data_IF_310530582085
#
_entry.id   IF_310530582085
#
_cell.length_a   1.000
_cell.length_b   1.000
_cell.length_c   1.000
_cell.angle_alpha   90.00
_cell.angle_beta   90.00
_cell.angle_gamma   90.00
#
_symmetry.space_group_name_H-M   'P 1'
#
loop_
_entity.id
_entity.type
_entity.pdbx_description
1 polymer ?
#
# COMPACT_ATOMS: atom_id res chain seq x y z
N UNK A 1 -55.94 5.84 18.21
CA UNK A 1 -56.02 4.81 18.92
C UNK A 1 -54.87 4.78 19.85
N UNK A 2 -55.12 4.48 21.18
CA UNK A 2 -53.86 4.10 22.18
C UNK A 2 -52.65 4.97 22.40
N UNK A 3 -52.55 5.35 23.42
CA UNK A 3 -51.32 6.23 24.04
C UNK A 3 -50.19 4.86 24.39
N UNK A 4 -48.75 5.65 24.53
CA UNK A 4 -47.32 5.78 24.50
C UNK A 4 -47.11 5.88 26.13
N UNK A 5 -46.57 4.84 26.87
CA UNK A 5 -46.02 4.79 28.06
C UNK A 5 -44.58 5.31 28.12
N UNK A 6 -44.35 6.16 29.12
CA UNK A 6 -43.29 6.89 29.51
C UNK A 6 -42.51 5.32 30.19
N UNK A 7 -41.11 5.02 30.73
CA UNK A 7 -40.24 4.70 31.39
C UNK A 7 -39.29 5.67 32.24
N UNK A 8 -39.65 4.88 33.64
CA UNK A 8 -39.07 5.82 34.80
C UNK A 8 -37.59 5.77 34.89
N UNK A 9 -37.54 7.32 35.34
CA UNK A 9 -35.48 7.25 35.98
C UNK A 9 -36.12 7.24 37.52
N UNK A 10 -35.20 6.45 38.04
CA UNK A 10 -35.01 6.27 39.46
C UNK A 10 -33.89 7.05 40.58
N UNK A 11 -34.52 8.34 41.35
CA UNK A 11 -33.75 8.96 42.62
C UNK A 11 -34.81 8.92 43.75
N UNK A 12 -34.22 8.38 44.63
CA UNK A 12 -34.30 7.72 46.09
C UNK A 12 -34.11 8.91 47.01
N UNK A 13 -35.08 9.45 47.47
CA UNK A 13 -34.31 10.08 48.72
C UNK A 13 -34.56 9.49 49.98
N UNK A 14 -34.15 9.56 51.16
CA UNK A 14 -33.65 9.25 52.71
C UNK A 14 -33.23 10.28 53.69
N UNK A 15 -34.42 10.48 54.48
CA UNK A 15 -34.10 11.35 55.83
C UNK A 15 -34.66 10.18 57.09
N UNK A 16 -34.26 10.58 58.19
CA UNK A 16 -33.79 11.99 58.99
C UNK A 16 -33.02 11.22 60.25
N UNK A 17 -33.34 11.84 61.14
CA UNK A 17 -33.82 12.95 62.10
C UNK A 17 -32.85 12.65 63.80
N UNK A 18 -32.87 14.32 64.32
CA UNK A 18 -32.59 14.23 65.99
C UNK A 18 -31.38 13.60 66.12
N UNK A 19 -30.77 14.11 67.40
CA UNK A 19 -31.14 15.15 68.47
C UNK A 19 -30.07 14.85 69.60
N UNK A 20 -29.50 15.94 70.55
CA UNK A 20 -29.69 17.28 70.65
C UNK A 20 -28.28 18.15 72.06
N UNK A 21 -28.19 18.74 72.38
CA UNK A 21 -29.06 20.30 73.31
C UNK A 21 -28.20 20.81 74.10
N UNK A 22 -28.79 21.94 74.05
CA UNK A 22 -28.56 23.23 75.09
C UNK A 22 -27.07 23.49 75.98
N UNK A 23 -26.86 24.50 75.96
CA UNK A 23 -26.12 25.69 77.25
C UNK A 23 -24.81 25.37 77.90
N UNK A 24 -24.39 26.68 78.45
CA UNK A 24 -23.38 27.32 78.96
C UNK A 24 -22.10 27.32 78.84
N UNK A 25 -21.17 28.47 79.70
CA UNK A 25 -20.05 29.02 78.82
C UNK A 25 -18.81 29.53 79.93
N UNK A 26 -17.99 30.23 78.94
CA UNK A 26 -16.26 30.56 80.30
C UNK A 26 -16.30 29.04 80.95
N UNK A 27 -14.92 29.82 81.56
CA UNK A 27 -14.12 30.44 80.98
C UNK A 27 -12.27 30.14 81.17
N UNK A 28 -11.50 31.10 80.09
CA UNK A 28 -9.69 31.11 80.48
C UNK A 28 -9.56 29.48 80.04
N UNK A 29 -7.83 29.91 79.70
CA UNK A 29 -7.22 28.76 79.20
C UNK A 29 -6.12 28.30 79.82
N UNK A 30 -5.15 27.07 79.02
CA UNK A 30 -4.21 26.65 79.18
C UNK A 30 -3.69 26.27 77.69
N UNK A 31 -2.13 26.32 77.46
CA UNK A 31 -1.18 26.77 76.62
C UNK A 31 -0.95 25.10 75.94
N UNK A 32 -1.03 24.74 74.93
CA UNK A 32 0.15 23.79 74.61
C UNK A 32 -0.02 23.24 72.88
N UNK A 33 0.86 23.04 72.18
CA UNK A 33 0.74 22.80 70.77
C UNK A 33 -0.10 22.14 69.75
N UNK A 34 -0.59 22.57 68.89
CA UNK A 34 -1.43 22.65 68.34
C UNK A 34 -0.58 22.63 66.66
N UNK A 35 -0.27 21.60 65.92
CA UNK A 35 0.67 21.34 64.68
C UNK A 35 -0.12 22.37 63.48
N UNK A 36 0.44 23.25 62.67
CA UNK A 36 0.11 23.96 61.69
C UNK A 36 -0.17 22.66 60.38
N UNK A 37 -1.24 22.23 60.50
CA UNK A 37 -1.25 20.99 59.22
C UNK A 37 -1.76 21.80 57.83
N UNK A 38 -1.28 23.18 57.23
CA UNK A 38 -1.79 22.94 55.91
C UNK A 38 -1.95 22.36 55.26
N UNK A 39 -3.02 21.76 55.06
CA UNK A 39 -3.87 20.97 53.88
C UNK A 39 -4.14 21.59 52.73
N UNK A 40 -2.88 22.04 51.85
CA UNK A 40 -3.00 22.49 50.63
C UNK A 40 -3.69 21.82 50.08
N UNK A 41 -4.96 21.49 49.55
CA UNK A 41 -5.84 21.21 48.91
C UNK A 41 -5.98 21.56 47.11
N UNK A 42 -4.47 21.34 46.53
CA UNK A 42 -4.54 21.56 45.31
C UNK A 42 -5.45 20.76 44.50
N UNK A 43 -6.48 21.71 44.09
CA UNK A 43 -7.41 20.62 42.66
C UNK A 43 -6.53 20.74 41.62
N UNK A 44 -6.35 19.29 41.48
CA UNK A 44 -5.85 18.88 40.34
C UNK A 44 -6.47 18.86 39.21
N UNK A 45 -6.22 20.01 37.87
CA UNK A 45 -7.09 20.69 36.77
C UNK A 45 -6.86 19.13 36.24
N UNK A 46 -7.52 18.19 35.48
CA UNK A 46 -6.82 17.51 34.63
C UNK A 46 -6.93 17.68 32.95
N UNK A 47 -5.45 18.62 32.94
CA UNK A 47 -5.03 19.11 31.42
C UNK A 47 -5.43 17.60 31.15
N UNK A 48 -6.26 17.77 30.08
CA UNK A 48 -6.33 16.57 28.87
C UNK A 48 -5.39 17.39 28.13
N UNK A 49 -4.42 17.01 27.30
CA UNK A 49 -3.30 17.61 26.14
C UNK A 49 -4.35 17.96 25.18
N UNK A 50 -4.68 18.74 24.57
CA UNK A 50 -5.43 18.67 23.29
C UNK A 50 -4.98 18.12 22.39
N UNK A 51 -6.35 17.63 21.99
CA UNK A 51 -5.88 16.14 20.55
C UNK A 51 -5.47 17.17 19.58
N UNK A 52 -4.17 17.79 19.05
CA UNK A 52 -3.08 18.51 18.18
C UNK A 52 -3.69 18.31 17.04
N UNK A 53 -4.90 18.26 16.15
CA UNK A 53 -4.74 17.93 14.64
C UNK A 53 -4.61 19.04 13.95
N UNK A 54 -3.48 19.22 14.07
CA UNK A 54 -2.51 20.47 13.53
C UNK A 54 -2.00 20.06 12.43
N UNK A 55 -1.54 21.08 11.43
CA UNK A 55 -1.53 20.61 9.76
C UNK A 55 -0.25 19.75 9.81
N UNK A 56 0.64 19.65 11.01
CA UNK A 56 1.79 18.72 10.81
C UNK A 56 0.72 17.01 11.20
N UNK A 57 0.02 16.49 11.87
CA UNK A 57 -1.12 15.47 12.55
C UNK A 57 -1.72 15.01 10.72
N UNK A 58 -2.55 15.91 9.78
CA UNK A 58 -2.90 15.72 8.97
C UNK A 58 -2.05 15.62 7.91
N UNK A 59 -0.78 16.10 8.26
CA UNK A 59 0.35 15.29 6.92
C UNK A 59 0.87 14.13 6.94
N UNK A 60 0.79 13.73 8.59
CA UNK A 60 1.10 12.10 8.89
C UNK A 60 0.23 11.66 8.72
N UNK A 61 -1.16 11.96 8.74
CA UNK A 61 -2.27 11.05 8.45
C UNK A 61 -2.49 11.06 7.02
N UNK A 62 -2.12 11.62 5.99
CA UNK A 62 -1.91 11.71 4.70
C UNK A 62 -0.92 10.75 4.27
N UNK A 63 0.19 11.16 4.59
CA UNK A 63 1.47 10.34 4.39
C UNK A 63 1.54 8.71 4.90
N UNK A 64 0.39 8.24 5.77
CA UNK A 64 0.50 6.95 6.42
C UNK A 64 -0.63 6.70 5.72
N UNK A 65 -1.55 7.10 5.68
CA UNK A 65 -2.66 6.95 4.54
C UNK A 65 -2.32 6.15 3.15
N UNK A 66 -1.62 7.00 2.62
CA UNK A 66 -0.77 6.43 1.48
C UNK A 66 -0.23 5.69 1.76
N UNK A 67 1.03 5.60 2.46
CA UNK A 67 1.92 4.08 2.74
C UNK A 67 1.12 2.95 3.29
N UNK A 68 -0.38 2.81 4.02
CA UNK A 68 -0.83 2.02 4.35
C UNK A 68 -2.00 1.28 3.40
N UNK A 69 -2.49 2.15 2.53
CA UNK A 69 -3.06 2.08 0.89
C UNK A 69 -1.99 0.99 0.16
N UNK A 70 -0.69 1.08 0.05
CA UNK A 70 0.22 0.99 -1.01
C UNK A 70 0.12 -0.68 -0.24
N UNK A 71 0.95 -0.58 1.05
CA UNK A 71 0.76 -2.15 1.72
C UNK A 71 -0.84 -3.08 2.02
N UNK A 72 -1.77 -2.33 1.96
CA UNK A 72 -3.11 -3.36 1.69
C UNK A 72 -3.12 -3.79 0.41
N UNK A 73 -3.12 -2.91 -1.08
CA UNK A 73 -3.10 -3.36 -2.37
C UNK A 73 -1.84 -4.60 -2.25
N UNK A 74 -0.79 -4.62 -1.79
CA UNK A 74 0.80 -5.43 -1.77
C UNK A 74 -0.26 -7.34 -1.31
N UNK A 75 -1.08 -6.65 0.18
CA UNK A 75 -1.46 -7.87 0.96
C UNK A 75 -2.86 -8.62 0.45
N UNK A 76 -3.49 -7.51 -0.55
CA UNK A 76 -4.82 -7.74 -1.60
C UNK A 76 -4.29 -8.79 -2.68
N UNK A 77 -2.94 -8.45 -3.37
CA UNK A 77 -2.29 -9.29 -4.12
C UNK A 77 -2.01 -10.46 -3.88
N UNK A 78 -0.99 -10.60 -3.10
CA UNK A 78 -0.56 -12.00 -2.29
C UNK A 78 -1.69 -12.88 -1.85
N UNK A 79 -2.54 -12.05 -1.58
CA UNK A 79 -4.44 -12.95 -0.80
C UNK A 79 -4.96 -13.61 -2.19
N UNK A 80 -4.53 -13.44 -3.23
CA UNK A 80 -5.48 -13.20 -4.46
C UNK A 80 -4.52 -14.41 -4.92
N UNK A 81 -3.07 -14.48 -5.19
CA UNK A 81 -1.54 -15.31 -5.51
C UNK A 81 -2.30 -16.46 -4.54
N UNK A 82 -2.09 -16.62 -3.08
CA UNK A 82 -2.42 -17.83 -2.46
C UNK A 82 -3.94 -18.40 -2.61
N UNK A 83 -4.86 -17.53 -2.50
CA UNK A 83 -6.42 -18.29 -3.16
C UNK A 83 -6.01 -19.11 -4.76
N UNK A 84 -5.51 -18.64 -5.57
CA UNK A 84 -5.00 -19.19 -6.69
C UNK A 84 -4.21 -20.74 -6.91
N UNK A 85 -3.31 -20.38 -5.88
CA UNK A 85 -2.09 -21.52 -5.69
C UNK A 85 -2.90 -22.94 -5.18
N UNK A 86 -3.67 -22.56 -4.24
CA UNK A 86 -4.33 -23.30 -2.99
C UNK A 86 -5.69 -24.01 -3.76
N UNK A 87 -6.41 -23.51 -4.89
CA UNK A 87 -6.73 -24.34 -5.48
C UNK A 87 -6.80 -24.86 -6.62
N UNK A 88 -5.44 -24.62 -6.56
CA UNK A 88 -4.83 -25.30 -8.26
C UNK A 88 -4.31 -26.82 -7.73
N UNK A 89 -3.61 -26.69 -6.50
CA UNK A 89 -2.47 -27.27 -5.99
C UNK A 89 -2.75 -28.12 -4.31
N UNK A 90 -3.86 -27.21 -3.95
CA UNK A 90 -4.29 -27.86 -2.33
C UNK A 90 -3.62 -26.89 -1.40
N UNK A 91 -4.20 -27.01 -0.36
CA UNK A 91 -3.92 -25.81 0.95
C UNK A 91 -2.12 -26.43 1.17
N UNK A 92 -1.62 -27.35 1.04
CA UNK A 92 -0.56 -28.51 1.59
C UNK A 92 0.59 -27.56 0.88
N UNK A 93 1.50 -26.75 1.61
CA UNK A 93 2.79 -26.43 1.11
C UNK A 93 3.81 -27.06 0.56
N UNK A 94 3.85 -28.13 1.29
CA UNK A 94 4.63 -29.14 1.24
C UNK A 94 4.20 -30.52 -0.42
N UNK A 95 3.18 -30.29 -0.38
CA UNK A 95 2.70 -30.53 -1.97
C UNK A 95 2.46 -29.83 -2.99
N UNK A 96 2.74 -28.44 -3.09
CA UNK A 96 2.32 -27.39 -3.46
C UNK A 96 3.19 -26.49 -3.53
N UNK A 97 4.41 -26.72 -4.77
CA UNK A 97 5.59 -25.93 -4.53
C UNK A 97 5.47 -24.11 -4.98
N UNK A 98 4.45 -23.62 -5.90
CA UNK A 98 3.94 -22.89 -6.17
C UNK A 98 3.02 -22.05 -4.82
N UNK A 99 2.92 -22.80 -4.12
CA UNK A 99 2.33 -22.19 -2.90
C UNK A 99 3.62 -21.96 -1.80
N UNK A 100 4.12 -22.89 -2.05
CA UNK A 100 5.40 -22.68 -0.85
C UNK A 100 6.52 -21.05 -1.36
N UNK A 101 6.60 -20.93 -2.74
CA UNK A 101 7.42 -19.97 -3.26
C UNK A 101 6.63 -18.63 -2.81
N UNK A 102 5.05 -18.58 -3.25
CA UNK A 102 4.21 -17.33 -2.72
C UNK A 102 4.28 -17.61 -0.70
N UNK A 103 4.08 -18.72 0.20
CA UNK A 103 4.46 -18.43 1.14
C UNK A 103 6.09 -17.58 1.59
N UNK A 104 6.84 -17.68 0.87
CA UNK A 104 8.53 -16.98 1.26
C UNK A 104 8.06 -15.66 0.43
N UNK A 105 7.69 -15.22 -0.55
CA UNK A 105 7.24 -14.00 -0.95
C UNK A 105 6.64 -12.95 0.34
N UNK A 106 5.46 -14.16 0.63
CA UNK A 106 4.88 -13.45 1.71
C UNK A 106 5.45 -12.87 3.03
N UNK A 107 6.63 -13.58 3.06
CA UNK A 107 7.33 -13.69 4.66
C UNK A 107 8.08 -12.04 4.36
N UNK A 108 9.11 -12.21 2.87
CA UNK A 108 10.13 -10.94 2.53
C UNK A 108 9.86 -10.05 2.87
N UNK A 109 7.87 -9.71 2.35
CA UNK A 109 7.15 -8.35 1.87
C UNK A 109 6.37 -8.42 2.85
N UNK A 110 7.16 -8.58 4.38
CA UNK A 110 6.49 -8.28 5.80
C UNK A 110 4.48 -9.08 6.14
N UNK A 111 4.30 -9.46 4.66
CA UNK A 111 2.87 -9.80 5.40
C UNK A 111 2.36 -10.73 6.55
N UNK A 112 0.90 -10.23 6.98
CA UNK A 112 0.89 -10.72 8.78
C UNK A 112 0.28 -12.23 7.99
N UNK A 113 0.76 -13.38 9.08
CA UNK A 113 0.41 -14.54 8.77
C UNK A 113 -1.56 -14.64 8.89
N UNK A 114 -1.93 -13.87 9.74
CA UNK A 114 -3.31 -13.98 9.32
C UNK A 114 -4.05 -13.75 8.43
N UNK A 115 -3.49 -13.33 7.49
CA UNK A 115 -4.27 -12.88 6.08
C UNK A 115 -3.75 -13.72 4.96
N UNK A 116 -2.44 -14.47 5.13
CA UNK A 116 -1.89 -15.75 4.75
C UNK A 116 -2.94 -16.80 4.91
N UNK A 117 -3.12 -16.84 5.94
CA UNK A 117 -3.70 -18.30 6.51
C UNK A 117 -5.41 -17.94 6.80
N UNK A 118 -6.30 -16.60 6.46
CA UNK A 118 -7.49 -16.62 6.51
C UNK A 118 -7.64 -17.01 4.66
N UNK A 119 -7.11 -16.48 3.65
CA UNK A 119 -6.85 -17.04 2.26
C UNK A 119 -7.17 -18.00 2.43
N UNK A 120 -6.25 -18.93 2.65
CA UNK A 120 -5.77 -20.12 2.67
C UNK A 120 -7.20 -21.16 2.93
N UNK A 121 -7.70 -20.80 4.10
CA UNK A 121 -9.05 -21.21 4.49
C UNK A 121 -9.98 -21.17 3.58
N UNK A 122 -10.48 -19.45 3.16
CA UNK A 122 -11.05 -19.40 1.95
C UNK A 122 -10.84 -20.43 0.92
N UNK A 123 -10.12 -20.48 0.40
CA UNK A 123 -9.48 -21.12 -0.79
C UNK A 123 -9.99 -22.67 -0.60
N UNK A 124 -9.87 -23.62 0.41
CA UNK A 124 -10.49 -24.09 0.85
C UNK A 124 -12.11 -24.65 0.80
N UNK A 125 -12.58 -23.57 1.13
CA UNK A 125 -14.22 -23.58 1.10
C UNK A 125 -15.12 -23.44 -0.05
N UNK A 126 -15.57 -24.40 0.03
CA UNK A 126 -16.35 -24.74 -1.52
C UNK A 126 -17.56 -23.33 -1.96
N UNK A 127 -17.01 -23.03 -2.91
CA UNK A 127 -18.54 -21.65 -3.82
C UNK A 127 -17.40 -20.55 -3.89
N UNK A 128 -16.36 -20.26 -3.91
CA UNK A 128 -15.65 -19.31 -4.51
C UNK A 128 -15.53 -19.64 -5.99
N UNK A 129 -15.36 -18.55 -6.69
CA UNK A 129 -14.83 -18.62 -8.03
C UNK A 129 -13.62 -18.49 -8.15
N UNK A 130 -12.94 -19.05 -9.59
CA UNK A 130 -11.43 -18.91 -9.59
C UNK A 130 -11.11 -17.18 -9.78
N UNK A 131 -10.20 -17.29 -9.46
CA UNK A 131 -9.30 -15.55 -9.68
C UNK A 131 -8.80 -15.67 -11.38
N UNK A 132 -9.27 -14.77 -11.89
CA UNK A 132 -8.66 -14.67 -13.55
C UNK A 132 -7.78 -13.65 -14.01
N UNK A 133 -6.47 -13.80 -14.21
CA UNK A 133 -5.40 -12.94 -14.78
C UNK A 133 -6.16 -12.28 -15.97
N UNK A 134 -6.57 -11.03 -16.34
CA UNK A 134 -6.69 -10.33 -17.46
C UNK A 134 -6.14 -9.62 -17.83
N UNK A 135 -5.22 -8.86 -19.32
CA UNK A 135 -4.88 -7.59 -19.43
C UNK A 135 -6.34 -6.78 -20.55
N UNK A 136 -5.83 -5.47 -19.64
CA UNK A 136 -7.04 -4.67 -20.61
C UNK A 136 -5.91 -3.62 -21.38
N UNK A 137 -6.20 -3.26 -22.57
CA UNK A 137 -5.58 -2.33 -23.23
C UNK A 137 -6.46 -0.93 -23.20
N UNK A 138 -5.16 0.07 -23.36
CA UNK A 138 -6.14 1.52 -22.71
C UNK A 138 -4.96 2.36 -24.33
N UNK A 139 -5.44 3.80 -24.51
CA UNK A 139 -5.31 4.82 -24.79
C UNK A 139 -5.50 5.60 -23.93
N UNK A 140 -4.22 6.37 -23.51
CA UNK A 140 -3.91 7.97 -22.66
C UNK A 140 -3.91 8.83 -23.60
N UNK A 141 -3.60 10.00 -23.24
CA UNK A 141 -3.40 11.41 -23.91
C UNK A 141 -1.80 10.99 -24.69
N UNK A 142 -1.68 11.99 -25.79
CA UNK A 142 -0.49 11.70 -26.70
C UNK A 142 -0.10 10.08 -27.34
N UNK A 143 -1.54 9.41 -27.24
CA UNK A 143 -1.08 8.60 -27.96
C UNK A 143 -0.61 7.60 -27.73
N UNK A 144 -0.55 7.30 -25.97
CA UNK A 144 0.20 6.73 -24.94
C UNK A 144 -0.33 5.13 -24.86
N UNK A 145 0.25 4.03 -24.60
CA UNK A 145 -0.08 2.74 -25.03
C UNK A 145 -0.05 2.57 -22.85
N UNK A 146 -1.21 1.95 -22.57
CA UNK A 146 -1.67 1.44 -21.17
C UNK A 146 -2.12 0.39 -21.43
N UNK A 147 -0.91 -0.80 -20.53
CA UNK A 147 -1.96 -2.03 -20.14
C UNK A 147 -2.40 -2.25 -18.76
N UNK A 148 -3.23 -2.49 -18.40
CA UNK A 148 -3.74 -2.77 -16.98
C UNK A 148 -3.67 -4.40 -17.27
N UNK A 149 -2.86 -4.71 -15.98
CA UNK A 149 -3.43 -6.34 -15.06
C UNK A 149 -4.17 -6.64 -14.13
N UNK A 150 -5.01 -7.15 -14.73
CA UNK A 150 -6.03 -7.35 -13.32
C UNK A 150 -6.28 -8.85 -12.78
N UNK A 151 -6.56 -9.33 -11.85
CA UNK A 151 -6.91 -10.43 -11.11
C UNK A 151 -7.80 -10.54 -10.57
N UNK A 152 -9.14 -10.84 -11.14
CA UNK A 152 -10.58 -10.54 -10.43
C UNK A 152 -10.96 -12.18 -10.24
N UNK A 153 -11.91 -12.21 -9.86
CA UNK A 153 -13.08 -13.19 -9.54
C UNK A 153 -14.23 -12.67 -10.77
N UNK A 154 -14.33 -11.86 -11.09
CA UNK A 154 -15.92 -11.41 -11.82
C UNK A 154 -15.09 -10.24 -12.71
N UNK A 155 -14.95 -10.64 -13.78
CA UNK A 155 -14.62 -10.21 -15.66
C UNK A 155 -15.82 -8.61 -15.84
N UNK A 156 -17.14 -8.92 -15.24
CA UNK A 156 -17.87 -8.01 -15.64
C UNK A 156 -17.72 -6.93 -15.05
N UNK A 157 -17.34 -6.89 -13.44
CA UNK A 157 -17.06 -6.00 -12.40
C UNK A 157 -16.10 -5.12 -12.66
N UNK A 158 -14.84 -5.81 -12.85
CA UNK A 158 -13.27 -5.13 -13.04
C UNK A 158 -13.34 -4.30 -14.57
N UNK A 159 -13.91 -4.89 -15.79
CA UNK A 159 -14.33 -4.50 -17.07
C UNK A 159 -14.93 -2.87 -16.73
N UNK A 160 -16.12 -2.89 -15.89
CA UNK A 160 -16.83 -1.61 -15.96
C UNK A 160 -16.41 -0.49 -14.89
N UNK A 161 -15.54 -1.00 -14.07
CA UNK A 161 -14.58 -0.25 -13.21
C UNK A 161 -13.33 0.60 -13.73
N UNK A 162 -12.65 -0.31 -14.71
CA UNK A 162 -11.91 -0.18 -15.74
C UNK A 162 -12.13 0.90 -16.95
N UNK A 163 -13.13 0.72 -17.30
CA UNK A 163 -14.03 1.20 -17.93
C UNK A 163 -14.42 2.95 -17.63
N UNK A 164 -15.16 2.49 -16.01
CA UNK A 164 -15.20 4.19 -15.87
C UNK A 164 -13.97 5.56 -15.66
N UNK A 165 -13.64 4.68 -14.46
CA UNK A 165 -11.73 5.00 -14.45
C UNK A 165 -10.83 5.54 -16.20
N UNK A 166 -11.14 4.92 -16.82
CA UNK A 166 -10.47 4.88 -18.21
C UNK A 166 -11.47 6.56 -18.91
N UNK A 167 -12.42 6.41 -18.44
CA UNK A 167 -13.47 7.39 -19.09
C UNK A 167 -13.52 8.45 -18.78
N UNK A 168 -13.17 8.41 -17.34
CA UNK A 168 -13.31 9.63 -16.24
C UNK A 168 -11.99 10.44 -15.85
N UNK A 169 -11.24 10.08 -16.65
CA UNK A 169 -10.20 10.15 -16.98
C UNK A 169 -9.59 10.75 -18.32
N UNK A 170 -10.82 10.54 -19.18
CA UNK A 170 -10.57 11.08 -20.79
C UNK A 170 -9.74 10.20 -21.57
N UNK A 171 -9.18 8.92 -21.26
CA UNK A 171 -8.81 8.20 -21.94
C UNK A 171 -9.98 7.15 -22.86
N UNK A 172 -9.28 5.65 -23.39
CA UNK A 172 -10.17 5.11 -24.16
C UNK A 172 -9.68 3.75 -24.16
N UNK A 173 -10.69 3.00 -24.12
CA UNK A 173 -10.88 1.01 -23.92
C UNK A 173 -9.76 1.22 -25.49
N UNK A 174 -9.21 -0.21 -25.56
CA UNK A 174 -8.56 -0.89 -27.06
C UNK A 174 -9.38 -1.43 -27.14
N UNK A 175 -9.25 -2.11 -28.28
CA UNK A 175 -9.18 -3.64 -28.67
C UNK A 175 -7.61 -4.35 -28.19
N UNK A 176 -8.38 -5.93 -27.92
CA UNK A 176 -7.29 -6.75 -27.67
C UNK A 176 -6.24 -6.64 -28.62
N UNK A 177 -4.94 -7.02 -28.17
CA UNK A 177 -3.08 -6.85 -29.25
C UNK A 177 -3.21 -5.08 -29.59
N UNK A 178 -4.18 -4.36 -29.50
CA UNK A 178 -3.65 -3.12 -30.20
C UNK A 178 -2.80 -2.00 -29.47
N UNK A 179 -2.57 -2.62 -28.06
CA UNK A 179 -1.45 -1.79 -27.26
C UNK A 179 -0.17 -2.88 -26.84
N UNK A 180 -0.76 -3.92 -26.42
CA UNK A 180 -0.01 -5.17 -25.88
C UNK A 180 1.33 -5.59 -27.40
N UNK A 181 1.32 -5.81 -28.12
CA UNK A 181 2.54 -5.43 -28.98
C UNK A 181 3.69 -5.22 -28.78
N UNK A 182 3.01 -3.53 -28.18
CA UNK A 182 4.49 -2.66 -27.88
C UNK A 182 5.50 -3.46 -26.89
N UNK A 183 4.93 -4.30 -26.07
CA UNK A 183 5.82 -4.39 -24.58
C UNK A 183 6.15 -6.34 -24.77
N UNK A 184 7.30 -6.15 -24.46
CA UNK A 184 7.26 -7.69 -23.49
C UNK A 184 7.79 -7.92 -22.60
N UNK A 185 7.49 -9.02 -21.86
CA UNK A 185 7.14 -9.48 -20.73
C UNK A 185 9.05 -10.36 -20.31
N UNK A 186 9.16 -9.57 -19.74
CA UNK A 186 10.20 -10.08 -18.47
C UNK A 186 10.38 -10.73 -17.73
N UNK A 187 11.45 -10.74 -16.86
CA UNK A 187 11.64 -10.64 -15.54
C UNK A 187 12.49 -9.42 -15.38
N UNK A 188 11.89 -8.78 -14.15
CA UNK A 188 13.13 -7.55 -13.62
C UNK A 188 13.91 -7.72 -12.22
N UNK A 189 15.24 -7.60 -12.09
CA UNK A 189 15.71 -6.96 -10.83
C UNK A 189 15.78 -5.66 -10.02
N UNK A 190 14.96 -5.31 -9.63
CA UNK A 190 15.54 -3.42 -9.16
C UNK A 190 16.76 -3.34 -7.96
N UNK A 191 17.28 -2.64 -8.62
CA UNK A 191 18.46 -2.33 -7.58
C UNK A 191 18.88 -0.98 -7.12
N UNK A 192 19.35 -0.56 -6.06
CA UNK A 192 19.19 1.25 -5.51
C UNK A 192 20.23 1.81 -6.49
N UNK A 193 20.03 3.25 -6.51
CA UNK A 193 20.95 3.71 -7.32
C UNK A 193 22.60 4.01 -5.98
N UNK A 194 22.13 3.73 -4.73
CA UNK A 194 22.93 3.77 -3.87
C UNK A 194 23.61 2.43 -3.46
N UNK A 195 23.84 1.40 -3.49
CA UNK A 195 24.38 -0.04 -3.39
C UNK A 195 25.05 -0.43 -4.70
N UNK A 196 24.93 -0.32 -6.07
CA UNK A 196 26.02 -0.18 -6.83
C UNK A 196 26.11 1.13 -7.39
N UNK A 197 27.27 0.84 -8.02
CA UNK A 197 27.54 1.74 -9.50
C UNK A 197 27.57 1.77 -10.75
N UNK A 198 26.94 2.81 -11.54
CA UNK A 198 26.69 2.02 -12.87
C UNK A 198 27.44 1.17 -13.75
N UNK A 199 28.84 1.22 -13.60
CA UNK A 199 29.57 0.45 -14.69
C UNK A 199 29.63 -0.90 -14.19
N UNK A 200 29.80 -1.12 -12.85
CA UNK A 200 30.24 -2.52 -12.35
C UNK A 200 28.30 -3.08 -11.99
N UNK A 201 27.41 -2.31 -12.44
CA UNK A 201 26.13 -2.83 -12.28
C UNK A 201 25.91 -3.18 -13.54
N UNK A 202 26.65 -2.68 -15.02
CA UNK A 202 26.66 -2.93 -16.46
C UNK A 202 27.26 -4.04 -16.26
N UNK A 203 28.35 -4.26 -16.17
CA UNK A 203 29.68 -5.80 -15.98
C UNK A 203 28.67 -6.43 -15.79
N UNK A 204 28.17 -6.64 -14.04
CA UNK A 204 27.42 -7.61 -13.42
C UNK A 204 26.36 -8.06 -14.51
N UNK A 205 25.67 -7.23 -14.82
CA UNK A 205 24.06 -7.64 -15.78
C UNK A 205 24.40 -7.97 -17.10
N UNK A 206 25.81 -7.80 -18.13
CA UNK A 206 25.98 -8.74 -18.86
C UNK A 206 26.55 -10.10 -18.64
N UNK A 207 27.52 -10.06 -17.49
CA UNK A 207 27.95 -11.18 -16.87
C UNK A 207 27.27 -12.17 -16.28
N UNK A 208 26.12 -11.86 -15.87
CA UNK A 208 24.75 -12.67 -15.58
C UNK A 208 23.90 -12.82 -16.75
N UNK A 209 24.32 -12.16 -17.52
CA UNK A 209 23.10 -12.99 -19.01
C UNK A 209 21.59 -11.71 -19.09
N UNK A 210 21.89 -10.92 -18.64
CA UNK A 210 20.86 -9.67 -18.92
C UNK A 210 20.38 -9.48 -19.62
N UNK A 211 19.28 -8.92 -20.73
CA UNK A 211 19.38 -8.41 -22.22
C UNK A 211 18.95 -6.97 -22.16
N UNK A 212 19.21 -6.45 -20.88
CA UNK A 212 19.12 -5.03 -20.94
C UNK A 212 19.28 -4.16 -19.54
N UNK A 213 19.38 -3.19 -19.52
CA UNK A 213 19.79 -2.13 -18.11
C UNK A 213 19.05 -1.11 -18.42
N UNK A 214 17.83 -0.62 -17.71
CA UNK A 214 17.08 0.62 -17.78
C UNK A 214 17.44 1.35 -16.52
N UNK A 215 17.82 2.29 -16.68
CA UNK A 215 18.14 3.53 -16.08
C UNK A 215 17.45 4.29 -15.37
N UNK A 216 17.30 4.44 -14.53
CA UNK A 216 16.40 5.57 -13.69
C UNK A 216 15.95 6.72 -14.17
N UNK A 217 14.84 6.91 -14.59
CA UNK A 217 14.52 8.90 -14.90
C UNK A 217 14.88 9.69 -14.30
N UNK A 218 15.75 10.82 -14.27
CA UNK A 218 15.93 11.71 -13.98
C UNK A 218 14.78 12.74 -13.17
N UNK A 219 13.67 12.68 -13.68
CA UNK A 219 12.36 12.71 -13.67
C UNK A 219 11.74 12.91 -12.24
N UNK A 220 12.43 11.96 -11.53
CA UNK A 220 12.12 11.50 -10.01
C UNK A 220 13.06 13.07 -9.03
N UNK A 221 12.43 13.87 -9.13
CA UNK A 221 13.40 14.87 -7.89
C UNK A 221 14.51 15.53 -8.14
N UNK A 222 15.11 16.69 -8.75
CA UNK A 222 16.38 16.93 -7.94
C UNK A 222 16.63 17.97 -7.04
N UNK A 223 16.36 17.16 -6.05
CA UNK A 223 16.74 17.51 -4.46
C UNK A 223 17.50 16.20 -3.82
N UNK A 224 18.58 16.26 -3.23
CA UNK A 224 19.44 15.45 -3.03
C UNK A 224 18.56 14.39 -1.65
N UNK A 225 17.53 14.52 -1.51
CA UNK A 225 16.69 13.43 -0.47
C UNK A 225 15.94 12.64 -1.88
N UNK A 226 15.75 12.58 -2.61
CA UNK A 226 15.19 11.34 -4.04
C UNK A 226 16.31 10.58 -4.46
N UNK A 227 17.69 11.19 -4.44
CA UNK A 227 18.72 9.95 -5.00
C UNK A 227 18.70 8.84 -4.78
N UNK A 228 18.20 8.39 -3.01
CA UNK A 228 18.14 6.85 -2.58
C UNK A 228 16.95 6.33 -2.76
N UNK A 229 15.76 7.22 -3.54
CA UNK A 229 14.70 6.21 -3.68
C UNK A 229 15.05 5.67 -4.96
N UNK A 230 16.42 6.02 -5.93
CA UNK A 230 16.39 5.44 -7.82
C UNK A 230 16.72 4.33 -7.64
N UNK A 231 16.29 3.73 -8.12
CA UNK A 231 16.23 2.34 -8.85
C UNK A 231 16.84 2.12 -10.24
N UNK A 232 17.65 1.36 -10.84
CA UNK A 232 18.25 0.54 -11.84
C UNK A 232 17.58 -1.00 -11.99
N UNK A 233 17.08 -1.11 -13.29
CA UNK A 233 16.29 -1.96 -13.29
C UNK A 233 16.78 -3.18 -14.19
N UNK A 234 17.12 -3.82 -14.27
CA UNK A 234 17.95 -5.36 -15.21
C UNK A 234 17.04 -5.88 -15.31
N UNK A 235 16.91 -6.10 -17.02
CA UNK A 235 15.91 -6.91 -17.54
C UNK A 235 16.53 -8.24 -17.84
N UNK A 236 15.84 -9.33 -17.81
CA UNK A 236 16.17 -10.70 -18.02
C UNK A 236 14.96 -11.59 -19.11
N UNK A 237 15.26 -12.63 -19.83
CA UNK A 237 14.73 -13.31 -19.74
C UNK A 237 14.65 -14.41 -18.74
N UNK A 238 13.26 -15.26 -18.50
CA UNK A 238 13.31 -16.48 -17.38
C UNK A 238 14.06 -17.67 -17.19
N UNK A 239 14.87 -17.71 -18.22
CA UNK A 239 16.32 -18.70 -18.21
C UNK A 239 17.23 -18.18 -17.27
N UNK A 240 17.61 -16.86 -18.11
CA UNK A 240 18.81 -16.55 -16.91
C UNK A 240 18.72 -15.52 -15.71
N UNK A 241 17.31 -15.67 -14.99
CA UNK A 241 16.83 -15.25 -13.80
C UNK A 241 17.34 -15.48 -12.59
N UNK A 242 18.03 -17.08 -13.12
CA UNK A 242 18.86 -17.37 -11.69
C UNK A 242 20.32 -16.98 -11.54
N UNK A 243 21.08 -16.62 -12.56
CA UNK A 243 22.31 -16.19 -12.58
C UNK A 243 22.41 -14.37 -11.68
N UNK A 244 21.28 -14.09 -12.21
CA UNK A 244 20.85 -12.79 -11.95
C UNK A 244 20.32 -12.25 -10.43
N UNK A 245 19.83 -13.11 -9.90
CA UNK A 245 19.53 -13.87 -8.39
C UNK A 245 20.96 -14.14 -7.64
N UNK A 246 21.84 -14.39 -8.13
CA UNK A 246 23.22 -15.07 -7.68
C UNK A 246 24.01 -14.11 -7.95
N UNK A 247 24.71 -13.98 -8.94
CA UNK A 247 25.61 -12.60 -9.01
C UNK A 247 25.91 -11.40 -8.46
N UNK A 248 24.67 -10.12 -8.15
CA UNK A 248 24.78 -9.34 -6.95
C UNK A 248 24.69 -9.87 -5.86
N UNK A 249 24.16 -10.60 -5.50
CA UNK A 249 23.91 -11.71 -3.75
C UNK A 249 26.04 -11.89 -3.77
N UNK A 250 26.47 -12.41 -4.71
CA UNK A 250 28.03 -12.77 -4.57
C UNK A 250 28.83 -11.80 -4.57
N UNK A 251 28.31 -10.58 -5.04
CA UNK A 251 29.35 -9.31 -4.37
C UNK A 251 28.63 -8.23 -3.80
N UNK A 252 27.45 -8.82 -2.76
CA UNK A 252 26.98 -8.32 -1.61
C UNK A 252 26.08 -7.29 -2.13
N UNK A 253 25.65 -7.38 -3.19
CA UNK A 253 24.71 -6.04 -3.67
C UNK A 253 23.41 -6.15 -3.11
N UNK A 254 22.64 -5.25 -2.44
CA UNK A 254 20.89 -4.99 -2.11
C UNK A 254 20.49 -5.13 -2.94
N UNK A 255 19.18 -5.87 -3.67
CA UNK A 255 18.31 -5.78 -4.48
C UNK A 255 16.77 -6.55 -3.97
N UNK A 256 15.95 -5.43 -4.58
CA UNK A 256 14.77 -5.74 -4.21
C UNK A 256 13.76 -6.91 -5.40
N UNK A 257 13.53 -7.89 -4.93
CA UNK A 257 12.73 -8.72 -5.51
C UNK A 257 11.08 -8.85 -5.59
N UNK A 258 11.23 -7.99 -7.52
CA UNK A 258 10.41 -8.16 -8.48
C UNK A 258 9.08 -9.05 -8.41
N UNK A 259 7.89 -8.74 -7.93
CA UNK A 259 6.99 -10.18 -7.44
C UNK A 259 6.76 -11.13 -8.92
N UNK A 260 6.89 -11.19 -9.91
CA UNK A 260 6.32 -12.07 -10.94
C UNK A 260 7.09 -11.69 -12.19
N UNK A 261 6.46 -11.19 -12.86
CA UNK A 261 6.99 -11.00 -14.26
C UNK A 261 6.38 -9.51 -15.03
N UNK A 262 7.51 -8.87 -15.51
CA UNK A 262 6.92 -7.16 -16.25
C UNK A 262 6.58 -7.36 -17.34
N UNK A 263 6.05 -6.19 -17.68
CA UNK A 263 5.81 -5.62 -19.06
C UNK A 263 6.29 -4.52 -19.37
N UNK A 264 7.41 -4.83 -20.13
CA UNK A 264 8.48 -3.81 -20.51
C UNK A 264 7.98 -3.00 -21.81
N UNK A 265 7.79 -1.88 -21.83
CA UNK A 265 7.72 -0.72 -23.44
C UNK A 265 8.90 -1.37 -24.38
N UNK A 266 8.99 -1.73 -25.48
CA UNK A 266 9.88 -2.22 -26.43
C UNK A 266 10.27 -0.89 -27.13
N UNK A 267 8.74 -0.07 -27.19
CA UNK A 267 9.43 1.17 -28.11
C UNK A 267 8.86 2.45 -26.75
N UNK A 268 9.47 3.76 -26.51
CA UNK A 268 8.59 4.13 -25.76
C UNK A 268 7.62 5.93 -26.75
N UNK A 269 6.75 5.89 -26.33
CA UNK A 269 6.34 7.51 -27.18
C UNK A 269 7.03 8.27 -26.02
N UNK A 270 6.96 9.74 -27.30
CA UNK A 270 7.42 11.43 -26.34
C UNK A 270 5.98 11.86 -25.88
N UNK A 271 5.86 12.48 -25.25
CA UNK A 271 4.38 13.03 -24.61
C UNK A 271 5.09 14.73 -23.81
N UNK A 272 4.28 15.69 -24.02
CA UNK A 272 3.98 17.07 -23.94
C UNK A 272 3.55 16.77 -22.37
N UNK A 273 4.31 17.90 -21.28
CA UNK A 273 3.87 17.78 -19.87
C UNK A 273 2.86 17.89 -19.36
N UNK A 274 1.51 18.46 -20.84
CA UNK A 274 -0.04 18.52 -20.05
C UNK A 274 -0.57 17.33 -19.94
N UNK A 275 -0.14 15.92 -21.36
CA UNK A 275 -0.38 14.93 -21.14
C UNK A 275 -0.07 13.76 -20.90
N UNK A 276 1.46 14.35 -20.14
CA UNK A 276 2.11 13.73 -19.16
C UNK A 276 1.68 13.44 -17.89
N UNK A 277 0.94 14.70 -17.09
CA UNK A 277 0.29 15.33 -16.00
C UNK A 277 -0.73 14.20 -16.07
N UNK A 278 -1.97 14.51 -17.01
CA UNK A 278 -3.04 13.91 -17.32
C UNK A 278 -2.81 11.98 -17.41
N UNK A 279 -1.76 11.51 -17.80
CA UNK A 279 -1.34 10.35 -17.85
C UNK A 279 -1.14 9.82 -16.36
N UNK A 280 -0.46 10.36 -15.34
CA UNK A 280 -0.32 9.88 -14.21
C UNK A 280 -1.96 10.20 -13.15
N UNK A 281 -3.03 10.70 -13.72
CA UNK A 281 -4.03 11.23 -12.76
C UNK A 281 -4.56 9.77 -13.47
N UNK A 282 -4.94 9.25 -14.90
CA UNK A 282 -5.10 8.01 -15.06
C UNK A 282 -4.96 6.69 -14.65
N UNK A 283 -3.62 7.10 -14.94
CA UNK A 283 -2.89 5.66 -13.68
C UNK A 283 -2.68 5.46 -12.09
N UNK A 284 -3.16 6.67 -11.92
CA UNK A 284 -3.54 6.94 -10.47
C UNK A 284 -4.70 6.09 -10.24
N UNK A 285 -5.80 6.64 -10.74
CA UNK A 285 -7.10 5.83 -10.81
C UNK A 285 -7.38 4.55 -10.89
N UNK A 286 -6.55 4.34 -11.89
CA UNK A 286 -6.23 3.01 -12.35
C UNK A 286 -5.92 1.45 -11.63
N UNK A 287 -5.19 2.52 -10.93
CA UNK A 287 -4.33 1.87 -9.48
C UNK A 287 -5.15 1.48 -8.67
N UNK A 288 -5.80 3.08 -8.10
CA UNK A 288 -7.04 2.79 -7.04
C UNK A 288 -7.85 1.49 -6.97
N UNK A 289 -8.44 0.66 -7.93
CA UNK A 289 -8.96 -0.41 -8.10
C UNK A 289 -8.92 -1.67 -7.73
N UNK A 290 -9.38 -1.53 -6.52
CA UNK A 290 -9.17 -3.20 -5.47
C UNK A 290 -9.01 -4.31 -7.36
N UNK A 291 -9.28 -4.75 -8.33
CA UNK A 291 -9.42 -5.39 -9.17
C UNK A 291 -7.98 -5.61 -10.04
N UNK A 292 -7.33 -4.04 -9.85
CA UNK A 292 -6.19 -4.40 -10.52
C UNK A 292 -4.99 -4.18 -9.92
N UNK A 293 -4.28 -5.02 -9.97
CA UNK A 293 -2.68 -5.37 -10.06
C UNK A 293 -1.18 -4.73 -10.41
N UNK A 294 -1.44 -4.15 -11.37
CA UNK A 294 -0.53 -3.82 -11.89
C UNK A 294 -0.79 -2.55 -13.53
N UNK A 295 -0.35 -1.58 -13.58
CA UNK A 295 -0.66 -0.64 -14.68
C UNK A 295 1.13 -0.45 -15.47
N UNK A 296 0.97 -1.14 -16.49
CA UNK A 296 1.98 -0.46 -17.44
C UNK A 296 2.27 0.36 -18.44
N UNK A 297 2.78 1.49 -18.98
CA UNK A 297 2.70 2.41 -19.91
C UNK A 297 4.28 2.41 -20.57
N UNK A 298 4.04 3.23 -21.27
CA UNK A 298 5.02 3.51 -22.95
C UNK A 298 5.42 4.93 -23.05
N UNK A 299 4.89 6.07 -21.98
CA UNK A 299 5.30 7.02 -22.57
C UNK A 299 6.60 7.34 -21.64
N UNK A 300 7.11 8.23 -22.30
CA UNK A 300 8.55 8.88 -21.95
C UNK A 300 8.54 10.89 -21.82
N UNK A 301 8.62 11.36 -21.08
CA UNK A 301 8.26 12.89 -21.72
C UNK A 301 9.16 13.38 -22.79
N UNK A 302 9.23 14.10 -23.13
CA UNK A 302 9.45 15.15 -24.34
C UNK A 302 10.73 15.73 -23.70
N UNK A 303 11.91 15.52 -24.25
CA UNK A 303 13.30 16.57 -23.53
C UNK A 303 13.32 17.86 -24.46
N UNK A 304 12.24 18.05 -25.34
CA UNK A 304 12.47 19.26 -26.05
C UNK A 304 11.63 20.88 -25.98
N UNK A 305 11.48 21.01 -24.99
CA UNK A 305 11.26 22.29 -24.21
C UNK A 305 12.06 23.00 -23.53
N UNK A 306 13.07 22.51 -23.59
CA UNK A 306 14.25 24.05 -23.24
C UNK A 306 14.96 24.66 -24.04
N UNK A 307 13.90 25.47 -25.11
CA UNK A 307 14.51 26.49 -25.77
C UNK A 307 14.18 28.00 -25.99
#
# INVERSE_FOLDING_TARGET
KLPIIPGNCWIRKGSSSSSSSSLWAAQIPTFDRCWYSSRNDVRKIWTFTPIWMGRRSNKIATRKGAQDLKKGKLYAKIGKEVVSAVRKGGPNPISNPALATILEKAKELDVPKDIVERNMKKASEKGQEDYIEKFYEVYGYGGVGFVVEVLTDKLNRAVAAVRSAVKDCGGKMATAGSVMFRFRRARTLSVKVSDANKDQLLELALDAGAEDVIEPSDEEGNSEEYHSERYYKLVSPPENYSAILSKPRDEGISFELDSGFELIPNNRVEVDDEAMELNKELMSRLLELDDVDAVYTDQKRSLALNR
#
